data_IF_795270341762
#
_entry.id   IF_795270341762
#
_cell.length_a   1.000
_cell.length_b   1.000
_cell.length_c   1.000
_cell.angle_alpha   90.00
_cell.angle_beta   90.00
_cell.angle_gamma   90.00
#
_symmetry.space_group_name_H-M   'P 1'
#
loop_
_entity.id
_entity.type
_entity.pdbx_description
1 polymer ?
#
# COMPACT_ATOMS: atom_id res chain seq x y z
N UNK A 1 24.79 14.17 9.77
CA UNK A 1 25.03 13.15 10.86
C UNK A 1 24.10 12.38 10.15
N UNK A 2 24.34 10.79 10.26
CA UNK A 2 23.48 10.13 10.17
C UNK A 2 23.08 9.43 11.61
N UNK A 3 21.39 9.64 11.54
CA UNK A 3 21.02 9.16 13.24
C UNK A 3 20.45 7.90 12.47
N UNK A 4 20.24 7.09 14.09
CA UNK A 4 19.71 6.15 14.08
C UNK A 4 18.23 6.33 13.32
N UNK A 5 17.63 7.59 13.30
CA UNK A 5 16.08 7.45 13.13
C UNK A 5 16.05 7.75 11.63
N UNK A 6 17.22 8.37 10.81
CA UNK A 6 17.12 8.77 9.29
C UNK A 6 17.47 7.06 8.81
N UNK A 7 18.39 6.59 9.50
CA UNK A 7 18.24 4.72 8.68
C UNK A 7 17.21 3.97 8.55
N UNK A 8 16.42 4.46 10.26
CA UNK A 8 15.35 3.67 10.12
C UNK A 8 13.99 4.28 9.03
N UNK A 9 13.97 5.37 8.72
CA UNK A 9 13.59 6.07 7.95
C UNK A 9 13.53 5.45 6.20
N UNK A 10 14.79 5.56 6.17
CA UNK A 10 15.20 5.00 4.71
C UNK A 10 15.11 3.46 4.82
N UNK A 11 15.00 2.75 5.90
CA UNK A 11 14.52 1.34 6.18
C UNK A 11 13.08 0.91 5.50
N UNK A 12 12.26 1.78 6.26
CA UNK A 12 10.59 1.79 6.00
C UNK A 12 10.46 2.40 4.51
N UNK A 13 11.18 3.20 4.13
CA UNK A 13 10.52 3.42 2.96
C UNK A 13 10.65 2.67 1.64
N UNK A 14 12.30 2.06 2.09
CA UNK A 14 12.28 0.68 1.14
C UNK A 14 11.26 -0.72 1.46
N UNK A 15 11.46 -0.71 2.21
CA UNK A 15 10.21 -1.87 3.13
C UNK A 15 9.04 -1.49 2.28
N UNK A 16 8.21 0.15 2.52
CA UNK A 16 7.05 0.19 1.67
C UNK A 16 6.77 -0.04 0.07
N UNK A 17 8.38 0.31 -0.62
CA UNK A 17 8.33 0.43 -2.27
C UNK A 17 8.63 -1.66 -2.20
N UNK A 18 8.98 -2.33 -1.64
CA UNK A 18 9.33 -3.86 -2.01
C UNK A 18 7.71 -4.15 -1.67
N UNK A 19 7.35 -3.85 -0.70
CA UNK A 19 5.17 -4.41 -0.71
C UNK A 19 4.71 -3.76 -1.74
N UNK A 20 4.97 -2.25 -1.50
CA UNK A 20 3.66 -1.81 -3.11
C UNK A 20 4.16 -2.73 -4.47
N UNK A 21 5.68 -3.40 -4.62
CA UNK A 21 6.14 -3.92 -5.84
C UNK A 21 5.02 -5.25 -6.11
N UNK A 22 5.32 -6.14 -4.37
CA UNK A 22 4.36 -7.32 -4.61
C UNK A 22 3.02 -7.04 -4.95
N UNK A 23 2.59 -6.64 -3.94
CA UNK A 23 0.96 -6.17 -4.25
C UNK A 23 0.64 -5.55 -5.77
N UNK A 24 1.44 -5.09 -6.16
CA UNK A 24 0.98 -4.69 -7.56
C UNK A 24 1.38 -6.06 -8.81
N UNK A 25 1.98 -7.20 -8.45
CA UNK A 25 2.25 -7.85 -8.52
C UNK A 25 0.74 -8.77 -8.92
N UNK A 26 0.51 -9.05 -6.91
CA UNK A 26 -0.53 -10.16 -7.09
C UNK A 26 -1.58 -9.29 -7.15
N UNK A 27 -2.02 -8.08 -7.50
CA UNK A 27 -3.24 -7.44 -8.16
C UNK A 27 -3.58 -7.39 -9.36
N UNK A 28 -2.48 -7.51 -10.44
CA UNK A 28 -2.13 -7.59 -11.73
C UNK A 28 -2.17 -9.21 -12.26
N UNK A 29 -1.91 -9.98 -11.72
CA UNK A 29 -1.76 -11.16 -11.90
C UNK A 29 -2.04 -12.58 -11.29
N UNK A 30 -2.31 -12.31 -9.77
CA UNK A 30 -3.15 -13.02 -8.75
C UNK A 30 -3.84 -13.97 -9.56
N UNK A 31 -4.56 -13.85 -10.30
CA UNK A 31 -5.99 -14.44 -10.42
C UNK A 31 -5.48 -15.62 -11.85
N UNK A 32 -4.24 -16.36 -11.68
CA UNK A 32 -4.08 -17.63 -12.29
C UNK A 32 -3.42 -16.93 -13.39
N UNK A 33 -2.68 -15.86 -13.65
CA UNK A 33 -2.06 -15.38 -14.23
C UNK A 33 -2.36 -14.05 -14.98
N UNK A 34 -4.11 -14.19 -14.49
CA UNK A 34 -5.15 -12.96 -15.23
C UNK A 34 -4.95 -12.02 -14.30
N UNK A 35 -5.81 -10.62 -14.20
CA UNK A 35 -6.24 -9.78 -13.69
C UNK A 35 -7.00 -9.67 -12.54
N UNK A 36 -6.29 -9.53 -11.14
CA UNK A 36 -7.29 -10.00 -9.81
C UNK A 36 -8.11 -8.85 -9.75
N UNK A 37 -7.65 -7.78 -9.52
CA UNK A 37 -8.84 -6.82 -8.94
C UNK A 37 -8.83 -7.00 -7.30
N UNK A 38 -9.38 -5.86 -6.69
CA UNK A 38 -9.71 -6.10 -5.37
C UNK A 38 -11.38 -5.80 -5.01
N UNK A 39 -12.02 -5.62 -6.51
CA UNK A 39 -13.31 -5.05 -6.18
C UNK A 39 -14.54 -6.07 -7.38
N UNK A 40 -15.67 -6.21 -7.17
CA UNK A 40 -16.33 -6.30 -7.97
C UNK A 40 -17.49 -6.96 -7.43
N UNK A 41 -18.78 -7.47 -8.32
CA UNK A 41 -20.24 -8.24 -7.51
C UNK A 41 -19.98 -9.28 -7.49
N UNK A 42 -20.61 -9.98 -6.32
CA UNK A 42 -20.66 -11.77 -5.76
C UNK A 42 -21.17 -12.42 -7.01
N UNK A 43 -21.98 -11.64 -7.28
CA UNK A 43 -23.19 -12.06 -8.53
C UNK A 43 -22.99 -11.96 -10.03
N UNK A 44 -22.68 -13.29 -10.89
CA UNK A 44 -22.31 -12.72 -11.97
C UNK A 44 -23.30 -12.23 -13.16
N UNK A 45 -24.23 -12.16 -12.43
CA UNK A 45 -25.34 -11.46 -13.96
C UNK A 45 -25.34 -9.83 -12.88
N UNK A 46 -24.73 -9.30 -12.18
CA UNK A 46 -24.66 -7.94 -12.21
C UNK A 46 -23.36 -7.02 -12.53
N UNK A 47 -23.41 -6.31 -12.99
CA UNK A 47 -22.37 -5.30 -13.91
C UNK A 47 -21.47 -5.21 -12.78
N UNK A 48 -20.41 -4.99 -12.43
CA UNK A 48 -19.05 -5.00 -12.23
C UNK A 48 -18.67 -3.46 -12.44
N UNK A 49 -18.78 -2.72 -11.34
CA UNK A 49 -18.45 -1.33 -11.03
C UNK A 49 -16.77 -1.50 -11.44
N UNK A 50 -16.45 -0.52 -12.28
CA UNK A 50 -14.99 -0.56 -12.29
C UNK A 50 -14.17 0.56 -11.10
N UNK A 51 -15.55 1.17 -9.73
CA UNK A 51 -14.73 2.07 -9.25
C UNK A 51 -13.84 1.79 -8.23
N UNK A 52 -14.01 0.56 -7.77
CA UNK A 52 -12.83 0.17 -6.69
C UNK A 52 -11.70 -0.39 -7.08
N UNK A 53 -11.46 -0.85 -8.63
CA UNK A 53 -10.06 -0.87 -9.49
C UNK A 53 -9.49 0.11 -10.00
N UNK A 54 -10.29 0.85 -10.43
CA UNK A 54 -10.06 2.56 -10.72
C UNK A 54 -8.92 3.64 -9.27
N UNK A 55 -9.69 3.13 -8.04
CA UNK A 55 -9.24 3.82 -6.79
C UNK A 55 -7.80 2.88 -6.41
N UNK A 56 -8.16 1.66 -6.46
CA UNK A 56 -6.88 0.64 -6.00
C UNK A 56 -5.63 0.81 -7.31
N UNK A 57 -6.18 0.91 -8.29
CA UNK A 57 -4.87 1.41 -9.31
C UNK A 57 -4.10 2.53 -9.12
N UNK A 58 -4.81 3.58 -8.87
CA UNK A 58 -4.37 4.69 -8.34
C UNK A 58 -3.53 5.36 -7.49
N UNK A 59 -4.16 4.12 -6.29
CA UNK A 59 -3.62 4.53 -4.85
C UNK A 59 -1.69 3.04 -5.42
N UNK A 60 -1.99 2.40 -5.79
CA UNK A 60 -0.92 1.26 -5.79
C UNK A 60 0.26 2.16 -6.61
N UNK A 61 -0.12 2.26 -7.93
CA UNK A 61 1.04 2.95 -9.08
C UNK A 61 1.51 4.68 -8.36
N UNK A 62 0.63 5.08 -8.01
CA UNK A 62 0.57 6.79 -7.22
C UNK A 62 1.84 6.56 -5.97
N UNK A 63 1.48 5.38 -5.34
CA UNK A 63 2.01 5.51 -4.28
C UNK A 63 3.48 4.65 -4.62
N UNK A 64 3.35 3.90 -5.39
CA UNK A 64 4.63 3.16 -5.67
C UNK A 64 5.75 4.23 -6.60
N UNK A 65 5.29 5.35 -7.72
CA UNK A 65 5.72 6.40 -8.12
C UNK A 65 6.84 7.28 -6.93
N UNK A 66 5.89 7.68 -6.21
CA UNK A 66 5.76 8.38 -5.09
C UNK A 66 7.21 7.99 -4.11
N UNK A 67 6.62 7.15 -3.81
CA UNK A 67 7.81 6.32 -2.89
C UNK A 67 9.51 6.03 -3.46
N UNK A 68 8.95 5.91 -4.54
CA UNK A 68 10.37 5.56 -5.39
C UNK A 68 11.08 7.29 -5.72
N UNK A 69 10.45 8.93 -5.96
CA UNK A 69 11.06 9.61 -6.44
C UNK A 69 11.50 10.29 -4.73
N UNK A 70 10.98 9.49 -3.70
CA UNK A 70 11.44 10.57 -2.56
C UNK A 70 12.41 9.73 -1.64
N UNK A 71 12.66 8.21 -2.33
CA UNK A 71 13.57 7.37 -1.86
C UNK A 71 14.84 7.74 -2.52
N UNK A 72 14.73 8.15 -3.85
CA UNK A 72 15.74 8.33 -5.19
C UNK A 72 16.53 9.98 -4.22
N UNK A 73 15.40 10.57 -3.73
CA UNK A 73 15.65 12.26 -3.27
C UNK A 73 16.88 11.80 -1.75
N UNK A 74 16.31 10.99 -1.11
CA UNK A 74 16.83 10.71 -0.04
C UNK A 74 18.04 10.48 -0.31
N UNK A 75 18.66 9.88 -0.93
CA UNK A 75 19.82 9.01 -1.44
C UNK A 75 20.92 10.08 -2.43
N UNK A 76 20.65 10.80 -2.70
CA UNK A 76 20.84 11.77 -4.00
C UNK A 76 21.02 13.78 -3.67
N UNK A 77 19.85 13.64 -2.55
CA UNK A 77 19.65 15.10 -2.29
C UNK A 77 20.31 15.44 -0.97
N UNK A 78 20.36 17.13 -1.31
CA UNK A 78 20.79 17.63 0.39
C UNK A 78 19.84 17.72 1.30
N UNK A 79 20.62 17.72 2.87
CA UNK A 79 19.90 17.27 3.85
C UNK A 79 18.76 18.25 4.13
N UNK A 80 18.72 19.30 3.66
CA UNK A 80 17.33 20.11 3.63
C UNK A 80 16.09 19.59 3.02
N UNK A 81 16.05 18.55 1.94
CA UNK A 81 15.07 17.97 1.28
C UNK A 81 14.89 16.85 2.42
N UNK A 82 15.40 15.94 2.84
CA UNK A 82 14.80 15.13 3.84
C UNK A 82 14.24 15.51 5.10
N UNK A 83 13.65 16.52 5.37
CA UNK A 83 12.35 17.08 5.94
C UNK A 83 11.27 17.73 5.44
N UNK A 84 10.33 17.49 4.92
CA UNK A 84 9.55 17.83 3.83
C UNK A 84 8.26 17.60 4.65
N UNK A 85 7.54 18.39 4.86
CA UNK A 85 5.83 18.69 5.23
C UNK A 85 5.35 18.15 4.25
N UNK A 86 5.47 17.84 2.91
CA UNK A 86 4.95 16.94 1.67
C UNK A 86 4.86 15.41 2.18
N UNK A 87 5.80 15.31 2.65
CA UNK A 87 6.72 13.96 3.52
C UNK A 87 5.70 13.22 4.46
N UNK A 88 5.59 14.47 5.11
CA UNK A 88 4.73 13.46 6.24
C UNK A 88 2.55 13.79 5.64
N UNK A 89 2.66 14.80 4.77
CA UNK A 89 1.02 14.71 4.35
C UNK A 89 0.96 13.20 3.59
N UNK A 90 1.89 13.09 2.91
CA UNK A 90 1.49 12.45 1.80
C UNK A 90 1.76 11.05 2.75
N UNK A 91 2.68 10.51 3.44
CA UNK A 91 2.39 9.64 4.18
C UNK A 91 0.68 9.67 5.51
N UNK A 92 0.50 10.16 5.51
CA UNK A 92 -0.79 10.37 6.37
C UNK A 92 -1.95 9.93 5.23
N UNK A 93 -1.57 10.68 3.97
CA UNK A 93 -2.91 10.15 3.39
C UNK A 93 -2.71 8.32 2.44
N UNK A 94 -1.18 8.21 2.43
CA UNK A 94 -1.13 6.67 2.44
C UNK A 94 -1.50 5.39 2.84
N UNK A 95 -1.32 6.28 4.25
CA UNK A 95 -2.00 5.27 5.49
C UNK A 95 -3.75 5.10 5.15
N UNK A 96 -4.20 6.18 4.99
CA UNK A 96 -5.70 6.01 4.58
C UNK A 96 -5.85 5.21 3.76
N UNK A 97 -5.31 5.47 2.51
CA UNK A 97 -5.63 5.07 1.45
C UNK A 97 -5.43 3.58 1.01
N UNK A 98 -4.13 3.35 1.49
CA UNK A 98 -3.73 1.27 1.79
C UNK A 98 -4.53 0.84 2.26
N UNK A 99 -5.28 1.53 3.75
CA UNK A 99 -6.09 0.82 4.57
C UNK A 99 -7.77 1.01 3.99
N UNK A 100 -8.23 1.54 2.97
CA UNK A 100 -9.62 1.81 2.53
C UNK A 100 -9.20 0.58 1.06
N UNK A 101 -8.44 0.38 0.34
CA UNK A 101 -7.98 -0.56 -0.12
C UNK A 101 -7.82 -1.81 0.28
N UNK A 102 -7.08 -2.15 1.49
CA UNK A 102 -7.16 -3.05 1.63
C UNK A 102 -8.42 -3.56 2.38
N UNK A 103 -8.96 -2.55 3.08
CA UNK A 103 -10.60 -3.21 3.81
C UNK A 103 -11.46 -3.49 2.48
N UNK A 104 -11.33 -2.88 1.62
CA UNK A 104 -11.97 -2.80 0.13
C UNK A 104 -11.69 -4.38 -0.33
N UNK A 105 -10.47 -4.86 -0.49
CA UNK A 105 -10.21 -6.22 -1.25
C UNK A 105 -10.42 -7.07 -0.28
N UNK A 106 -10.43 -7.22 1.16
CA UNK A 106 -10.54 -8.12 2.49
C UNK A 106 -12.19 -8.35 2.33
N UNK A 107 -12.95 -7.61 2.15
CA UNK A 107 -14.26 -7.27 2.38
C UNK A 107 -14.72 -8.17 0.76
N UNK A 108 -14.26 -7.72 -0.22
CA UNK A 108 -14.41 -8.52 -1.43
C UNK A 108 -13.92 -10.54 -1.40
N UNK A 109 -13.08 -10.49 -0.95
CA UNK A 109 -12.12 -11.98 -1.60
C UNK A 109 -12.54 -12.77 -0.31
N UNK A 110 -12.71 -12.10 1.28
CA UNK A 110 -13.69 -12.75 2.17
C UNK A 110 -14.70 -13.36 1.81
N UNK A 111 -15.87 -12.75 0.84
CA UNK A 111 -17.09 -13.19 0.54
C UNK A 111 -16.82 -14.19 -0.80
N UNK A 112 -16.06 -13.93 -1.98
CA UNK A 112 -16.03 -14.96 -2.37
C UNK A 112 -15.72 -16.41 -2.66
N UNK A 113 -16.87 -17.28 -3.32
CA UNK A 113 -17.51 -18.38 -3.24
C UNK A 113 -17.53 -18.88 -2.00
N UNK A 114 -18.59 -18.02 -1.19
CA UNK A 114 -18.39 -18.60 0.72
C UNK A 114 -19.74 -19.58 0.34
N UNK A 115 -20.07 -20.19 -1.02
CA UNK A 115 -21.01 -21.35 -0.75
C UNK A 115 -20.21 -22.83 -0.71
N UNK A 116 -20.30 -23.36 0.70
CA UNK A 116 -20.20 -24.46 1.34
C UNK A 116 -20.07 -25.50 0.26
N UNK A 117 -20.07 -25.92 -1.05
CA UNK A 117 -20.36 -26.93 -1.99
C UNK A 117 -19.21 -27.23 -2.65
N UNK A 118 -18.00 -26.84 -2.49
CA UNK A 118 -16.44 -27.10 -3.07
C UNK A 118 -15.51 -27.50 -1.64
N UNK A 119 -15.10 -28.11 -1.32
CA UNK A 119 -14.14 -28.33 -0.27
C UNK A 119 -12.80 -27.48 -0.65
N UNK A 120 -12.44 -27.58 -1.52
CA UNK A 120 -11.65 -26.68 -2.82
C UNK A 120 -11.44 -25.17 -2.68
N UNK A 121 -10.12 -24.61 -1.46
CA UNK A 121 -9.60 -23.20 -1.10
C UNK A 121 -9.72 -22.88 -2.39
N UNK A 122 -10.14 -22.05 -2.95
CA UNK A 122 -9.96 -21.48 -4.64
C UNK A 122 -8.40 -20.47 -4.43
N UNK A 123 -7.36 -20.86 -4.85
CA UNK A 123 -6.05 -19.91 -4.93
C UNK A 123 -6.33 -18.62 -5.38
N UNK A 124 -7.35 -18.30 -5.85
CA UNK A 124 -7.26 -16.43 -6.40
C UNK A 124 -8.18 -16.06 -4.76
N UNK A 125 -8.70 -17.07 -4.32
CA UNK A 125 -9.35 -16.22 -3.21
C UNK A 125 -8.11 -15.90 -2.22
N UNK A 126 -7.35 -16.95 -1.73
CA UNK A 126 -5.94 -16.29 -0.85
C UNK A 126 -5.25 -15.69 -1.48
N UNK A 127 -5.04 -15.68 -2.60
CA UNK A 127 -4.07 -14.76 -3.11
C UNK A 127 -4.76 -12.64 -2.93
N UNK A 128 -6.32 -12.37 -3.22
CA UNK A 128 -6.97 -11.36 -3.13
C UNK A 128 -7.39 -11.17 -1.47
N UNK A 129 -7.24 -12.31 -0.91
CA UNK A 129 -7.15 -12.27 1.09
C UNK A 129 -5.65 -11.62 1.53
N UNK A 130 -4.31 -12.53 0.49
CA UNK A 130 -3.14 -11.63 0.60
C UNK A 130 -3.49 -10.46 0.06
N UNK A 131 -3.23 -9.57 -0.73
CA UNK A 131 -2.97 -8.35 -1.34
C UNK A 131 -3.82 -7.17 -0.30
N UNK A 132 -5.18 -8.16 0.30
CA UNK A 132 -5.96 -7.10 0.79
C UNK A 132 -4.83 -7.01 2.56
N UNK A 133 -4.58 -7.78 2.87
CA UNK A 133 -3.83 -7.50 3.99
C UNK A 133 -2.31 -7.35 3.91
N UNK A 134 -1.65 -7.41 2.50
CA UNK A 134 -0.44 -6.80 2.79
C UNK A 134 -0.52 -5.25 2.28
N UNK A 135 -2.20 -4.66 2.06
CA UNK A 135 -2.54 -3.19 2.13
C UNK A 135 -2.59 -2.60 3.61
N UNK A 136 -3.20 -3.89 4.18
CA UNK A 136 -3.24 -2.98 5.43
C UNK A 136 -2.19 -3.22 6.45
N UNK A 137 -1.01 -3.80 6.52
CA UNK A 137 0.63 -3.80 6.58
C UNK A 137 1.02 -2.87 5.73
N UNK A 138 0.90 -2.17 4.54
CA UNK A 138 1.54 -0.87 4.03
C UNK A 138 0.89 0.27 4.68
N UNK A 139 -0.60 -0.03 4.94
CA UNK A 139 -0.80 1.67 5.73
C UNK A 139 -0.40 1.54 7.34
N UNK A 140 -0.16 0.97 7.77
CA UNK A 140 0.65 0.55 9.16
C UNK A 140 2.69 0.99 8.90
N UNK A 141 2.79 0.78 7.99
CA UNK A 141 4.03 0.90 7.52
C UNK A 141 4.49 2.48 7.08
N UNK A 142 3.45 3.06 6.41
CA UNK A 142 2.76 4.37 6.03
C UNK A 142 2.84 5.31 7.74
N UNK A 143 2.06 4.82 8.56
CA UNK A 143 1.66 5.17 9.87
C UNK A 143 2.80 5.56 10.89
N UNK A 144 3.84 4.18 10.72
CA UNK A 144 5.29 4.43 10.73
C UNK A 144 6.04 5.43 10.56
N UNK A 145 6.24 5.49 9.02
CA UNK A 145 6.71 6.75 8.59
C UNK A 145 6.25 8.00 9.03
N UNK A 146 4.82 8.31 8.96
CA UNK A 146 4.45 9.35 9.78
C UNK A 146 5.39 9.54 10.22
N UNK A 147 5.37 8.81 11.69
CA UNK A 147 5.55 8.98 13.08
C UNK A 147 7.31 9.46 12.95
N UNK A 148 8.10 8.48 12.60
CA UNK A 148 9.30 8.96 12.08
C UNK A 148 9.47 10.46 11.45
N UNK A 149 8.90 10.49 10.37
CA UNK A 149 9.05 11.81 9.41
C UNK A 149 8.81 12.94 10.50
N UNK A 150 8.01 12.92 11.39
CA UNK A 150 7.40 14.23 12.32
C UNK A 150 8.62 14.17 13.49
N UNK A 151 8.97 12.98 13.74
CA UNK A 151 10.17 13.21 15.27
C UNK A 151 11.44 13.70 14.69
N UNK A 152 11.52 13.37 13.16
CA UNK A 152 12.78 14.65 12.70
C UNK A 152 12.43 15.63 12.48
N UNK A 153 11.04 16.03 12.15
CA UNK A 153 10.49 17.56 11.83
C UNK A 153 10.80 18.18 13.45
N UNK A 154 10.05 17.08 14.23
CA UNK A 154 9.96 18.55 15.45
C UNK A 154 11.46 18.70 16.35
N UNK A 155 12.49 17.04 16.06
CA UNK A 155 13.31 17.65 16.53
C UNK A 155 14.67 18.85 16.00
N UNK A 156 14.30 18.89 14.43
CA UNK A 156 14.70 19.87 13.92
C UNK A 156 14.50 21.36 14.29
N UNK A 157 13.60 21.46 14.79
CA UNK A 157 12.53 22.92 15.24
C UNK A 157 12.83 23.55 16.08
N UNK A 158 13.59 22.36 17.26
CA UNK A 158 13.23 23.23 18.45
C UNK A 158 15.19 22.59 19.11
N UNK A 159 16.12 22.15 18.17
CA UNK A 159 17.22 22.31 18.51
C UNK A 159 18.41 23.55 17.24
#
# INVERSE_FOLDING_TARGET
MVSVVSVGSISIKVLKLVMNLIILILYRTGYGGEFLGVGGTWNLNEDKSPDAEIVASGVFVGFFIYTSVVLMTYCFGSTEHKKSLVEIIMNIVGMFMFLAVGGTALHYWHGYQSEHKYIHVATERQIGLAVGSLCVLEGAAYLLDTLLSFYEFAQSEYN
#
